data_IF_921821198037
#
_entry.id   IF_921821198037
#
_cell.length_a   1.000
_cell.length_b   1.000
_cell.length_c   1.000
_cell.angle_alpha   90.00
_cell.angle_beta   90.00
_cell.angle_gamma   90.00
#
_symmetry.space_group_name_H-M   'P 1'
#
loop_
_entity.id
_entity.type
_entity.pdbx_description
1 polymer ?
#
# COMPACT_ATOMS: atom_id res chain seq x y z
N UNK A 1 24.35 -22.57 -42.84
CA UNK A 1 25.84 -21.71 -41.89
C UNK A 1 25.01 -20.76 -40.97
N UNK A 2 24.54 -21.21 -39.66
CA UNK A 2 23.65 -20.54 -38.72
C UNK A 2 25.12 -19.84 -37.73
N UNK A 3 25.85 -19.04 -37.74
CA UNK A 3 26.34 -18.31 -36.94
C UNK A 3 26.21 -18.04 -36.04
N UNK A 4 26.42 -18.87 -34.69
CA UNK A 4 25.80 -18.60 -33.33
C UNK A 4 26.85 -17.26 -32.78
N UNK A 5 25.58 -15.97 -32.92
CA UNK A 5 26.52 -15.34 -31.84
C UNK A 5 26.96 -15.11 -30.37
N UNK A 6 28.25 -15.78 -30.27
CA UNK A 6 28.69 -15.88 -28.73
C UNK A 6 28.27 -14.78 -27.84
N UNK A 7 27.48 -14.39 -26.69
CA UNK A 7 27.29 -13.28 -25.98
C UNK A 7 28.47 -13.59 -24.51
N UNK A 8 28.98 -12.02 -25.58
CA UNK A 8 30.06 -12.01 -24.64
C UNK A 8 30.12 -11.26 -23.47
N UNK A 9 30.29 -12.41 -22.34
CA UNK A 9 30.42 -12.36 -21.13
C UNK A 9 31.25 -11.06 -20.37
N UNK A 10 30.40 -9.68 -19.76
CA UNK A 10 30.77 -8.63 -19.69
C UNK A 10 32.17 -8.76 -18.74
N UNK A 11 33.40 -8.34 -18.31
CA UNK A 11 34.44 -8.64 -17.65
C UNK A 11 33.93 -8.38 -16.31
N UNK A 12 34.99 -9.03 -15.76
CA UNK A 12 34.52 -9.80 -14.08
C UNK A 12 34.49 -8.03 -13.03
N UNK A 13 34.89 -7.62 -13.91
CA UNK A 13 35.42 -5.86 -13.07
C UNK A 13 34.29 -4.85 -13.09
N UNK A 14 33.92 -5.02 -14.20
CA UNK A 14 32.44 -4.44 -14.04
C UNK A 14 31.44 -4.77 -13.45
N UNK A 15 31.64 -6.12 -13.29
CA UNK A 15 30.40 -6.80 -12.22
C UNK A 15 30.67 -6.17 -10.55
N UNK A 16 31.99 -6.16 -10.53
CA UNK A 16 32.31 -5.79 -8.93
C UNK A 16 31.63 -4.57 -8.80
N UNK A 17 32.35 -3.38 -9.64
CA UNK A 17 31.40 -2.08 -9.54
C UNK A 17 30.26 -1.92 -9.38
N UNK A 18 29.37 -2.40 -10.24
CA UNK A 18 27.94 -3.18 -10.24
C UNK A 18 27.10 -3.35 -9.28
N UNK A 19 27.95 -4.51 -8.66
CA UNK A 19 27.36 -4.45 -7.60
C UNK A 19 27.74 -3.51 -6.42
N UNK A 20 28.96 -2.65 -6.76
CA UNK A 20 29.16 -1.60 -5.17
C UNK A 20 28.14 -0.68 -5.43
N UNK A 21 27.65 0.09 -7.18
CA UNK A 21 27.06 0.99 -6.99
C UNK A 21 25.86 0.35 -6.46
N UNK A 22 24.63 -0.83 -6.67
CA UNK A 22 23.79 -1.30 -6.68
C UNK A 22 23.71 -0.75 -4.96
N UNK A 23 24.32 -1.39 -4.12
CA UNK A 23 24.53 -2.10 -2.68
C UNK A 23 24.39 0.25 -2.07
N UNK A 24 25.37 0.80 -2.89
CA UNK A 24 25.35 2.17 -2.48
C UNK A 24 23.72 2.51 -2.63
N UNK A 25 23.51 2.87 -4.38
CA UNK A 25 22.40 3.10 -4.30
C UNK A 25 21.11 2.31 -3.19
N UNK A 26 21.20 1.43 -3.10
CA UNK A 26 20.07 0.74 -1.93
C UNK A 26 20.19 1.02 -0.50
N UNK A 27 21.44 1.40 -0.04
CA UNK A 27 21.62 2.62 1.45
C UNK A 27 21.15 3.56 0.84
N UNK A 28 21.66 4.80 -0.03
CA UNK A 28 20.96 5.68 -0.24
C UNK A 28 19.03 5.80 -0.35
N UNK A 29 18.92 4.88 -1.25
CA UNK A 29 17.15 4.90 -1.00
C UNK A 29 16.52 4.62 0.06
N UNK A 30 17.35 3.42 1.05
CA UNK A 30 17.26 3.18 2.54
C UNK A 30 17.28 4.32 3.17
N UNK A 31 18.26 5.62 3.32
CA UNK A 31 18.41 6.73 4.23
C UNK A 31 17.06 7.35 4.19
N UNK A 32 17.12 7.93 2.38
CA UNK A 32 16.10 8.46 2.16
C UNK A 32 14.74 8.05 2.73
N UNK A 33 13.73 7.13 2.31
CA UNK A 33 12.78 6.40 3.02
C UNK A 33 12.74 6.70 4.66
N UNK A 34 13.63 6.77 5.39
CA UNK A 34 13.95 6.84 6.32
C UNK A 34 13.21 8.58 6.74
N UNK A 35 14.28 9.41 6.02
CA UNK A 35 13.96 10.86 6.29
C UNK A 35 12.68 10.76 5.93
N UNK A 36 12.57 10.49 4.98
CA UNK A 36 10.59 11.09 4.29
C UNK A 36 9.65 10.32 5.56
N UNK A 37 9.96 9.26 5.93
CA UNK A 37 8.87 8.45 7.06
C UNK A 37 9.24 9.60 8.10
N UNK A 38 10.51 9.80 8.73
CA UNK A 38 10.35 11.06 9.86
C UNK A 38 9.79 12.57 9.53
N UNK A 39 9.47 13.13 8.35
CA UNK A 39 8.86 14.19 8.31
C UNK A 39 7.69 13.86 7.74
N UNK A 40 7.58 12.96 7.02
CA UNK A 40 6.14 12.90 6.97
C UNK A 40 5.26 12.27 8.48
N UNK A 41 5.84 11.63 9.15
CA UNK A 41 5.58 11.59 11.18
C UNK A 41 5.21 12.77 11.38
N UNK A 42 6.31 13.62 11.42
CA UNK A 42 6.19 15.06 12.08
C UNK A 42 4.62 15.75 11.69
N UNK A 43 4.45 16.16 10.35
CA UNK A 43 3.69 16.60 9.86
C UNK A 43 2.27 16.03 10.26
N UNK A 44 2.11 14.43 9.24
CA UNK A 44 0.99 13.79 9.00
C UNK A 44 0.46 13.01 9.72
N UNK A 45 1.22 12.34 10.67
CA UNK A 45 1.33 11.17 11.59
C UNK A 45 0.00 11.76 12.65
N UNK A 46 -0.99 11.05 13.02
CA UNK A 46 -1.62 11.10 14.47
C UNK A 46 -0.56 11.49 15.62
N UNK A 47 -1.13 12.33 16.71
CA UNK A 47 -0.80 13.45 17.94
C UNK A 47 -0.26 11.47 18.72
N UNK A 48 -1.63 11.00 18.85
CA UNK A 48 -1.71 9.58 19.66
C UNK A 48 -2.27 8.52 18.87
N UNK A 49 -1.47 7.22 19.32
CA UNK A 49 -1.71 5.93 18.66
C UNK A 49 -3.33 5.40 19.34
N UNK A 50 -4.09 5.18 18.50
CA UNK A 50 -5.56 4.42 19.40
C UNK A 50 -5.11 3.13 19.23
N UNK A 51 -6.36 2.43 20.28
CA UNK A 51 -6.08 1.29 20.32
C UNK A 51 -7.05 1.24 19.20
N UNK A 52 -7.30 -0.13 18.44
CA UNK A 52 -7.95 -0.65 17.51
C UNK A 52 -9.50 -0.92 17.90
N UNK A 53 -10.34 -0.82 17.69
CA UNK A 53 -12.21 -0.81 18.26
C UNK A 53 -12.71 -1.93 17.30
N UNK A 54 -12.47 -3.24 17.29
CA UNK A 54 -12.81 -4.16 16.14
C UNK A 54 -14.24 -4.47 16.90
N UNK A 55 -14.93 -4.01 17.49
CA UNK A 55 -16.04 -4.12 18.25
C UNK A 55 -17.03 -3.45 17.20
N UNK A 56 -18.38 -4.36 16.73
CA UNK A 56 -19.81 -3.90 15.95
C UNK A 56 -18.93 -2.94 14.89
N UNK A 57 -17.92 -3.67 14.19
CA UNK A 57 -17.79 -3.27 12.86
C UNK A 57 -18.37 -3.43 11.15
N UNK A 58 -18.89 -2.34 10.89
CA UNK A 58 -19.98 -2.55 9.79
C UNK A 58 -19.46 -2.26 8.35
N UNK A 59 -18.48 -1.28 8.07
CA UNK A 59 -17.75 -0.47 7.34
C UNK A 59 -16.70 -0.38 6.93
N UNK A 60 -16.18 -1.35 5.76
CA UNK A 60 -14.62 -1.46 5.58
C UNK A 60 -14.15 -0.84 4.25
N UNK A 61 -12.83 -0.05 4.73
CA UNK A 61 -12.71 0.75 3.54
C UNK A 61 -11.02 -0.19 2.88
N UNK A 62 -10.77 -1.26 1.90
CA UNK A 62 -9.55 -1.54 1.37
C UNK A 62 -8.93 -0.45 0.74
N UNK A 63 -7.80 -0.20 1.25
CA UNK A 63 -6.81 0.75 0.37
C UNK A 63 -5.95 0.33 -0.46
N UNK A 64 -5.95 0.00 -1.63
CA UNK A 64 -4.70 -0.19 -2.80
C UNK A 64 -4.75 0.54 -3.73
N UNK A 65 -4.68 1.97 -3.31
CA UNK A 65 -4.20 2.91 -4.54
C UNK A 65 -2.73 3.17 -5.01
N UNK A 66 -1.84 2.21 -4.56
CA UNK A 66 -1.22 1.68 -5.77
C UNK A 66 -0.84 0.33 -5.52
N UNK A 67 0.19 -0.20 -6.09
CA UNK A 67 0.18 -1.66 -6.50
C UNK A 67 -0.23 -2.44 -7.82
N UNK A 68 0.18 -3.73 -7.93
CA UNK A 68 -0.16 -4.44 -8.84
C UNK A 68 -0.74 -5.00 -9.18
N UNK A 69 -2.04 -5.40 -10.45
CA UNK A 69 -2.50 -6.18 -10.43
C UNK A 69 -2.99 -7.76 -10.23
N UNK A 70 -1.84 -8.25 -9.44
CA UNK A 70 -1.45 -9.33 -8.64
C UNK A 70 -2.10 -9.02 -7.24
N UNK A 71 -1.59 -7.97 -6.94
CA UNK A 71 -1.54 -8.02 -5.19
C UNK A 71 -3.23 -7.85 -5.16
N UNK A 72 -3.57 -6.89 -5.57
CA UNK A 72 -5.50 -6.86 -6.41
C UNK A 72 -6.35 -8.73 -6.25
N UNK A 73 -6.23 -9.26 -7.19
CA UNK A 73 -6.25 -10.35 -7.49
C UNK A 73 -5.94 -11.31 -5.80
N UNK A 74 -5.19 -10.70 -5.14
CA UNK A 74 -4.99 -11.66 -4.10
C UNK A 74 -5.93 -11.01 -2.87
N UNK A 75 -5.85 -9.45 -2.61
CA UNK A 75 -6.68 -8.64 -1.61
C UNK A 75 -8.52 -9.06 -2.11
N UNK A 76 -8.97 -9.88 -3.10
CA UNK A 76 -10.04 -10.30 -3.54
C UNK A 76 -10.46 -11.75 -2.52
N UNK A 77 -9.70 -12.24 -2.17
CA UNK A 77 -9.86 -13.28 -0.43
C UNK A 77 -10.35 -12.47 0.39
N UNK A 78 -9.96 -11.36 0.72
CA UNK A 78 -10.27 -10.81 1.83
C UNK A 78 -11.19 -10.07 1.62
N UNK A 79 -11.78 -9.11 0.82
CA UNK A 79 -13.35 -8.99 0.40
C UNK A 79 -14.20 -9.86 0.85
N UNK A 80 -14.04 -11.02 0.14
CA UNK A 80 -14.92 -11.99 0.41
C UNK A 80 -15.25 -12.57 1.67
N UNK A 81 -14.02 -12.61 2.37
CA UNK A 81 -14.08 -12.85 3.77
C UNK A 81 -14.90 -12.03 4.61
N UNK A 82 -14.41 -10.67 4.12
CA UNK A 82 -14.98 -9.68 5.14
C UNK A 82 -16.37 -9.18 4.90
N UNK A 83 -16.78 -9.81 3.40
CA UNK A 83 -18.57 -9.60 3.18
C UNK A 83 -18.97 -11.29 4.02
N UNK A 84 -18.40 -11.85 3.85
CA UNK A 84 -19.15 -12.93 4.23
C UNK A 84 -19.22 -12.67 6.03
N UNK A 85 -18.40 -11.82 6.96
CA UNK A 85 -18.73 -11.80 8.13
C UNK A 85 -19.62 -10.63 8.30
N UNK A 86 -20.43 -10.48 7.00
CA UNK A 86 -21.27 -9.14 7.22
C UNK A 86 -20.91 -7.69 7.10
N UNK A 87 -19.76 -7.64 6.51
CA UNK A 87 -19.38 -6.05 6.75
C UNK A 87 -19.39 -5.72 5.04
N UNK A 88 -19.69 -4.51 5.41
CA UNK A 88 -19.54 -3.67 4.10
C UNK A 88 -18.66 -3.17 3.87
N UNK A 89 -17.76 -3.80 2.22
CA UNK A 89 -16.73 -3.55 1.98
C UNK A 89 -16.73 -2.30 0.74
N UNK A 90 -15.94 -1.01 0.55
CA UNK A 90 -15.74 -0.63 -0.31
C UNK A 90 -13.69 -0.48 -0.69
N UNK A 91 -13.51 -0.36 -1.64
CA UNK A 91 -12.39 -0.62 -2.36
C UNK A 91 -11.76 0.78 -3.26
N UNK A 92 -10.56 1.28 -2.61
CA UNK A 92 -10.01 1.89 -3.09
C UNK A 92 -9.00 1.46 -4.31
N UNK A 93 -8.71 1.73 -5.75
CA UNK A 93 -8.25 1.33 -6.41
C UNK A 93 -7.78 2.33 -7.10
N UNK A 94 -6.27 2.09 -8.19
CA UNK A 94 -6.04 2.74 -9.20
C UNK A 94 -7.16 2.75 -10.52
N UNK A 95 -7.34 3.28 -11.64
CA UNK A 95 -8.08 3.43 -12.50
C UNK A 95 -7.43 2.16 -13.14
N UNK A 96 -6.55 1.83 -13.30
CA UNK A 96 -5.77 0.61 -13.88
C UNK A 96 -6.20 -0.52 -13.18
N UNK A 97 -6.62 -0.81 -11.91
CA UNK A 97 -6.57 -1.44 -11.55
C UNK A 97 -8.03 -1.69 -11.18
N UNK A 98 -9.05 -0.98 -11.29
CA UNK A 98 -10.35 -0.84 -10.48
C UNK A 98 -10.88 -1.97 -11.82
N UNK A 99 -10.80 -2.05 -12.78
CA UNK A 99 -11.62 -3.09 -13.74
C UNK A 99 -11.43 -4.25 -13.40
N UNK A 100 -10.59 -4.53 -12.75
CA UNK A 100 -10.00 -6.00 -12.08
C UNK A 100 -11.24 -6.62 -11.58
N UNK A 101 -11.94 -5.41 -10.37
CA UNK A 101 -12.63 -5.57 -9.16
C UNK A 101 -14.03 -5.43 -9.59
N UNK A 102 -14.27 -4.66 -10.67
CA UNK A 102 -15.53 -3.85 -11.27
C UNK A 102 -17.34 -4.89 -10.95
N UNK A 103 -17.09 -5.86 -11.25
CA UNK A 103 -18.08 -7.13 -11.05
C UNK A 103 -18.19 -7.51 -10.10
N UNK A 104 -16.84 -7.63 -9.09
CA UNK A 104 -17.16 -8.01 -7.62
C UNK A 104 -18.09 -8.01 -6.94
N UNK A 105 -19.26 -8.83 -6.74
CA UNK A 105 -20.18 -9.34 -6.06
C UNK A 105 -19.98 -8.72 -4.53
N UNK A 106 -19.27 -8.57 -4.01
CA UNK A 106 -18.69 -8.47 -2.46
C UNK A 106 -18.66 -7.35 -1.88
N UNK A 107 -18.07 -6.44 -3.01
CA UNK A 107 -17.61 -4.85 -2.94
C UNK A 107 -18.93 -4.31 -3.53
N UNK A 108 -19.10 -2.92 -2.50
CA UNK A 108 -19.87 -2.07 -2.44
C UNK A 108 -19.98 -0.85 -3.57
N UNK A 109 -18.66 -0.57 -3.14
CA UNK A 109 -18.10 0.56 -4.17
C UNK A 109 -16.75 0.42 -3.99
N UNK A 110 -16.51 0.88 -5.56
CA UNK A 110 -14.98 1.14 -5.83
C UNK A 110 -14.85 2.66 -6.33
N UNK A 111 -13.94 3.16 -5.63
CA UNK A 111 -13.43 4.20 -5.23
C UNK A 111 -11.92 4.45 -6.52
N UNK A 112 -11.91 5.10 -7.53
CA UNK A 112 -10.68 5.28 -8.29
C UNK A 112 -10.08 6.74 -8.12
N UNK A 113 -8.37 5.60 -7.43
CA UNK A 113 -6.94 6.88 -7.63
C UNK A 113 -6.57 7.24 -8.85
N UNK A 114 -6.32 8.27 -9.56
CA UNK A 114 -4.95 7.93 -10.68
C UNK A 114 -4.00 7.22 -10.41
N UNK A 115 -3.32 6.74 -11.47
CA UNK A 115 -2.18 5.76 -12.14
C UNK A 115 -0.93 6.32 -11.06
N UNK A 116 -0.59 5.82 -10.89
CA UNK A 116 1.40 6.41 -10.18
C UNK A 116 2.07 6.27 -11.14
N UNK A 117 2.51 7.53 -12.10
CA UNK A 117 3.72 7.45 -12.37
C UNK A 117 4.84 7.51 -11.62
N UNK A 118 5.56 6.54 -11.65
CA UNK A 118 7.04 6.23 -11.17
C UNK A 118 8.14 7.08 -11.61
N UNK A 119 8.05 8.08 -12.22
CA UNK A 119 9.08 8.72 -12.65
C UNK A 119 8.75 10.29 -11.63
N UNK A 120 7.46 10.43 -11.26
CA UNK A 120 7.33 11.65 -10.68
C UNK A 120 7.72 11.85 -9.14
N UNK A 121 9.02 11.84 -8.91
CA UNK A 121 10.03 11.89 -7.36
C UNK A 121 8.91 12.65 -6.35
N UNK A 122 8.59 13.66 -6.69
CA UNK A 122 7.85 14.58 -6.05
C UNK A 122 6.34 14.34 -5.87
N UNK A 123 5.69 13.64 -6.46
CA UNK A 123 4.50 12.72 -6.20
C UNK A 123 4.36 11.77 -4.86
N UNK A 124 5.20 11.36 -4.40
CA UNK A 124 6.07 10.61 -3.47
C UNK A 124 5.51 11.37 -1.71
N UNK A 125 5.16 12.76 -1.39
CA UNK A 125 4.75 13.24 -0.55
C UNK A 125 3.04 13.84 -0.92
N UNK A 126 3.07 13.17 -1.70
CA UNK A 126 1.42 13.69 -1.95
C UNK A 126 0.22 12.10 -2.34
N UNK A 127 -0.65 11.88 -2.17
CA UNK A 127 -1.37 10.88 -2.75
C UNK A 127 -2.13 11.43 -4.34
N UNK A 128 -2.45 9.95 -4.88
CA UNK A 128 -3.16 9.68 -6.17
C UNK A 128 -4.48 9.62 -6.20
N UNK A 129 -5.43 10.34 -5.15
CA UNK A 129 -6.46 10.14 -4.83
C UNK A 129 -6.70 11.78 -5.37
N UNK A 130 -8.34 11.64 -6.19
CA UNK A 130 -8.69 12.92 -6.19
C UNK A 130 -9.33 13.51 -4.86
N UNK A 131 -9.65 14.83 -5.03
CA UNK A 131 -10.61 15.10 -3.76
C UNK A 131 -11.70 15.43 -3.40
N UNK A 132 -12.13 15.04 -4.96
CA UNK A 132 -13.65 14.52 -4.50
C UNK A 132 -13.77 13.89 -4.08
N UNK A 133 -13.32 12.38 -4.27
CA UNK A 133 -12.90 10.80 -3.56
C UNK A 133 -12.32 10.77 -2.19
N UNK A 134 -11.68 11.79 -1.90
CA UNK A 134 -10.91 11.92 -0.56
C UNK A 134 -12.43 12.65 0.44
N UNK A 135 -13.21 13.25 -0.62
CA UNK A 135 -14.28 14.29 0.42
C UNK A 135 -15.35 12.89 0.42
N UNK A 136 -16.03 12.04 -0.15
CA UNK A 136 -16.57 10.98 -0.27
C UNK A 136 -16.29 10.14 0.61
N UNK A 137 -15.03 9.59 0.70
CA UNK A 137 -14.11 8.54 1.59
C UNK A 137 -14.66 9.05 2.94
N UNK A 138 -14.40 10.63 2.94
CA UNK A 138 -14.05 10.95 4.75
C UNK A 138 -15.80 10.82 5.03
N UNK A 139 -16.69 11.37 4.45
CA UNK A 139 -18.06 11.37 4.40
C UNK A 139 -18.91 9.93 4.87
N UNK A 140 -17.74 8.94 4.71
CA UNK A 140 -18.47 7.45 4.90
C UNK A 140 -17.98 7.27 6.39
N UNK A 141 -17.67 7.91 6.79
CA UNK A 141 -16.75 7.22 8.15
C UNK A 141 -16.67 5.89 8.69
N UNK A 142 -15.52 5.65 7.93
CA UNK A 142 -15.38 4.06 8.11
C UNK A 142 -15.26 3.60 9.22
N UNK A 143 -15.15 2.53 9.90
CA UNK A 143 -15.08 1.93 11.15
C UNK A 143 -14.00 1.22 10.72
N UNK A 144 -13.39 0.37 10.07
CA UNK A 144 -11.81 0.25 9.67
C UNK A 144 -11.33 0.66 8.20
N UNK A 145 -9.98 1.20 8.20
CA UNK A 145 -9.44 1.21 6.78
C UNK A 145 -8.22 0.09 6.61
N UNK A 146 -8.24 -0.91 6.17
CA UNK A 146 -7.02 -1.57 5.69
C UNK A 146 -5.83 -1.31 4.66
N UNK A 147 -5.36 -1.65 5.32
CA UNK A 147 -3.71 -1.60 4.10
C UNK A 147 -3.12 -2.37 4.02
N UNK A 148 -3.56 -3.68 3.22
CA UNK A 148 -3.29 -4.50 2.84
C UNK A 148 -1.55 -4.89 2.17
N UNK A 149 -0.66 -3.34 1.66
CA UNK A 149 0.73 -3.54 1.29
C UNK A 149 1.68 -4.09 2.22
N UNK A 150 2.44 -5.21 1.91
CA UNK A 150 3.18 -5.70 2.98
C UNK A 150 5.02 -4.47 2.88
N UNK A 151 4.95 -3.82 1.91
CA UNK A 151 6.49 -3.43 1.81
C UNK A 151 6.97 -2.29 1.64
N UNK A 152 5.79 -1.09 1.48
CA UNK A 152 5.83 0.15 1.49
C UNK A 152 5.91 1.30 2.75
N UNK A 153 6.63 2.04 2.94
CA UNK A 153 6.71 3.18 3.69
C UNK A 153 5.42 3.86 3.43
N UNK A 154 4.37 4.31 4.40
CA UNK A 154 3.03 4.36 3.89
C UNK A 154 3.31 6.30 3.92
N UNK A 155 4.18 6.85 3.36
CA UNK A 155 4.31 8.04 3.35
C UNK A 155 2.95 8.98 3.06
N UNK A 156 2.82 9.18 1.54
CA UNK A 156 1.37 9.29 1.06
C UNK A 156 -0.01 9.06 2.05
N UNK A 157 0.16 8.04 2.29
CA UNK A 157 -1.12 7.19 3.23
C UNK A 157 -1.72 7.72 4.44
N UNK A 158 -0.34 8.45 5.23
CA UNK A 158 -0.29 8.85 6.37
C UNK A 158 -1.15 10.27 6.06
N UNK A 159 -0.88 10.93 4.95
CA UNK A 159 -1.38 12.22 4.77
C UNK A 159 -3.04 11.88 4.47
N UNK A 160 -3.41 10.66 3.82
CA UNK A 160 -4.79 9.91 2.81
C UNK A 160 -5.10 9.81 4.33
N UNK A 161 -4.52 8.90 5.20
CA UNK A 161 -5.34 8.59 6.58
C UNK A 161 -5.67 9.92 7.08
N UNK A 162 -5.16 11.23 7.23
CA UNK A 162 -5.43 12.19 8.09
C UNK A 162 -6.87 12.90 7.79
N UNK A 163 -6.70 12.70 6.22
CA UNK A 163 -8.06 13.35 5.68
C UNK A 163 -9.55 12.25 5.81
N UNK A 164 -8.99 10.79 5.60
CA UNK A 164 -10.21 10.23 5.40
C UNK A 164 -10.67 10.42 6.92
N UNK A 165 -10.12 10.22 7.84
CA UNK A 165 -9.70 9.92 9.64
C UNK A 165 -11.29 8.78 9.65
N UNK A 166 -10.81 7.68 9.66
CA UNK A 166 -11.19 6.21 10.13
C UNK A 166 -11.13 6.10 11.75
N UNK A 167 -12.08 5.71 11.83
CA UNK A 167 -12.06 4.96 13.50
C UNK A 167 -10.60 3.52 13.66
N UNK A 168 -10.67 2.99 12.92
CA UNK A 168 -9.20 1.96 13.12
C UNK A 168 -8.39 2.00 12.23
N UNK A 169 -7.58 1.72 11.55
CA UNK A 169 -6.35 1.87 10.74
C UNK A 169 -5.56 0.03 10.93
N UNK A 170 -5.49 -0.70 9.91
CA UNK A 170 -5.19 -2.01 9.79
C UNK A 170 -4.11 -1.79 9.46
N UNK A 171 -2.62 -2.72 9.50
CA UNK A 171 -1.85 -2.65 8.52
C UNK A 171 -1.32 -3.76 8.26
N UNK A 172 0.22 -4.04 7.53
CA UNK A 172 0.48 -5.28 7.64
C UNK A 172 2.68 -5.26 8.05
N UNK A 173 3.34 -5.04 8.72
CA UNK A 173 4.60 -4.84 9.00
C UNK A 173 5.08 -3.76 9.09
N UNK A 174 3.94 -2.37 9.07
CA UNK A 174 4.09 -1.44 9.38
C UNK A 174 5.21 -1.03 10.51
N UNK A 175 6.01 0.57 10.23
CA UNK A 175 6.47 0.52 11.42
C UNK A 175 5.54 1.09 13.28
N UNK A 176 6.06 0.46 14.45
CA UNK A 176 5.17 0.72 15.38
C UNK A 176 5.30 2.58 15.75
N UNK A 177 5.98 3.01 15.59
CA UNK A 177 6.17 4.27 15.28
C UNK A 177 5.31 4.99 14.79
N UNK A 178 4.77 4.73 13.96
CA UNK A 178 3.22 5.19 12.77
C UNK A 178 1.99 5.31 13.69
N UNK A 179 1.79 6.34 14.21
CA UNK A 179 0.15 6.12 15.37
C UNK A 179 -1.15 6.07 14.67
N UNK A 180 -0.93 6.45 13.10
CA UNK A 180 -2.14 6.28 12.27
C UNK A 180 -2.34 4.87 12.19
N UNK A 181 -1.41 3.76 12.39
CA UNK A 181 -2.55 2.54 12.41
C UNK A 181 -2.39 2.28 13.86
N UNK A 182 -3.55 2.02 13.86
CA UNK A 182 -3.93 1.16 15.32
C UNK A 182 -3.55 -0.06 15.71
N UNK A 183 -3.54 -0.99 14.52
CA UNK A 183 -3.19 -2.36 14.60
C UNK A 183 -2.60 -2.52 13.33
N UNK A 184 -1.04 -3.25 13.98
CA UNK A 184 -0.09 -4.31 12.78
C UNK A 184 0.56 -5.50 12.37
N UNK A 185 0.21 -5.95 11.67
CA UNK A 185 0.25 -7.58 12.08
C UNK A 185 1.81 -7.61 11.20
N UNK A 186 2.52 -8.70 12.25
CA UNK A 186 4.02 -9.40 11.61
C UNK A 186 3.48 -10.28 10.75
N UNK A 187 3.64 -10.15 9.29
CA UNK A 187 3.92 -11.12 8.77
C UNK A 187 5.44 -11.36 8.05
N UNK A 188 5.88 -13.06 7.95
CA UNK A 188 6.78 -13.38 7.57
C UNK A 188 6.63 -13.48 6.10
N UNK A 189 7.50 -12.19 4.96
CA UNK A 189 7.44 -12.37 3.60
C UNK A 189 8.36 -13.41 3.11
N UNK A 190 9.47 -14.34 4.33
CA UNK A 190 10.52 -15.33 3.62
C UNK A 190 9.56 -16.47 3.44
N UNK A 191 9.35 -17.22 4.76
CA UNK A 191 8.90 -18.18 4.74
C UNK A 191 6.99 -18.26 4.59
N UNK A 192 6.17 -17.43 3.99
CA UNK A 192 5.04 -17.07 3.43
C UNK A 192 4.58 -16.86 2.43
N UNK A 193 4.38 -17.44 1.48
CA UNK A 193 3.66 -16.73 0.57
C UNK A 193 2.46 -15.98 0.43
N UNK A 194 2.20 -14.58 -0.24
CA UNK A 194 1.30 -13.69 0.22
C UNK A 194 -0.27 -14.05 0.18
N UNK A 195 -0.48 -14.91 -0.69
CA UNK A 195 -1.86 -15.69 -0.57
C UNK A 195 -2.13 -16.80 0.62
N UNK A 196 -1.15 -16.46 1.44
CA UNK A 196 -1.77 -17.30 3.22
C UNK A 196 -2.22 -16.12 4.12
N UNK A 197 -2.13 -14.88 3.83
CA UNK A 197 -2.19 -13.65 4.38
C UNK A 197 -3.60 -13.82 4.92
N UNK A 198 -4.75 -14.29 3.96
CA UNK A 198 -5.73 -13.84 3.87
C UNK A 198 -6.83 -15.00 4.10
#
# INVERSE_FOLDING_TARGET
>A
MMENAAVQASPRKFKKIRELNRRRNYLFKKIRNVIRVYIAKAFWDSRVRREADLTSVKTVLLMRNEGAIGDVVVDSALVKCLHKAGMTVDFLLTKSNSQVMRDNPHIRHIYEAENVDSAAYLRKFTHNVPRSVINELANNKYDIVIDPSLFDIPVHRMLLLRQIKPRSVLGFNKWPSINHYTRSFDFDCENWHVSKTF
#
